data_IF_407867605341
#
_entry.id   IF_407867605341
#
_cell.length_a   1.000
_cell.length_b   1.000
_cell.length_c   1.000
_cell.angle_alpha   90.00
_cell.angle_beta   90.00
_cell.angle_gamma   90.00
#
_symmetry.space_group_name_H-M   'P 1'
#
loop_
_entity.id
_entity.type
_entity.pdbx_description
1 polymer ?
#
# COMPACT_ATOMS: atom_id res chain seq x y z
N UNK A 1 -0.79 13.65 -21.41
CA UNK A 1 -1.41 14.92 -20.78
C UNK A 1 -1.47 14.84 -18.97
N UNK A 2 -0.35 15.90 -18.35
CA UNK A 2 -0.21 15.98 -17.23
C UNK A 2 -1.35 17.43 -17.10
N UNK A 3 -2.34 16.54 -16.35
CA UNK A 3 -3.35 17.55 -15.70
C UNK A 3 -2.21 18.24 -14.37
N UNK A 4 -2.10 19.34 -13.74
CA UNK A 4 -1.54 19.70 -12.40
C UNK A 4 -1.76 19.22 -11.68
N UNK A 5 -0.73 18.57 -11.22
CA UNK A 5 -0.66 17.51 -9.70
C UNK A 5 -0.96 16.19 -10.08
N UNK A 6 -1.08 15.45 -11.26
CA UNK A 6 -2.10 14.16 -11.57
C UNK A 6 -1.14 13.48 -12.70
N UNK A 7 -0.36 12.31 -12.44
CA UNK A 7 0.11 11.58 -13.46
C UNK A 7 -0.51 10.58 -13.92
N UNK A 8 -0.96 9.71 -14.79
CA UNK A 8 -1.29 8.67 -14.98
C UNK A 8 0.09 7.44 -15.71
N UNK A 9 -0.34 6.49 -15.09
CA UNK A 9 0.51 5.59 -15.60
C UNK A 9 0.34 4.51 -16.16
N UNK A 10 1.15 3.63 -16.81
CA UNK A 10 0.04 2.46 -17.61
C UNK A 10 0.48 0.77 -16.82
N UNK A 11 0.95 0.99 -15.49
CA UNK A 11 0.61 0.32 -14.64
C UNK A 11 0.54 0.13 -13.03
N UNK A 12 0.23 -0.48 -12.45
CA UNK A 12 -0.04 -0.47 -10.96
C UNK A 12 1.82 -0.10 -10.37
N UNK A 13 2.65 -0.67 -11.15
CA UNK A 13 4.14 -0.83 -10.73
C UNK A 13 5.06 0.85 -11.01
N UNK A 14 4.57 1.22 -11.99
CA UNK A 14 5.03 2.69 -12.81
C UNK A 14 4.03 3.47 -12.09
N UNK A 15 2.94 3.65 -11.47
CA UNK A 15 2.05 4.25 -10.26
C UNK A 15 2.95 4.00 -8.67
N UNK A 16 3.64 3.47 -8.56
CA UNK A 16 3.84 2.98 -7.01
C UNK A 16 5.40 3.64 -6.88
N UNK A 17 6.16 3.61 -7.91
CA UNK A 17 7.93 4.18 -8.80
C UNK A 17 7.84 4.97 -7.95
N UNK A 18 8.62 5.20 -6.98
CA UNK A 18 9.37 6.48 -5.75
C UNK A 18 7.97 7.22 -4.99
N UNK A 19 6.96 6.17 -4.85
CA UNK A 19 6.13 6.67 -3.84
C UNK A 19 6.44 6.39 -2.76
N UNK A 20 5.91 7.38 -1.49
CA UNK A 20 5.90 7.29 -0.16
C UNK A 20 4.67 6.11 0.45
N UNK A 21 3.41 6.57 -0.45
CA UNK A 21 2.26 5.27 0.02
C UNK A 21 1.53 4.91 -1.95
N UNK A 22 0.93 3.94 -1.07
CA UNK A 22 0.00 3.58 -2.08
C UNK A 22 -1.08 3.31 -1.15
N UNK A 23 -2.22 3.94 -2.42
CA UNK A 23 -3.95 3.30 -2.27
C UNK A 23 -4.99 3.33 -2.77
N UNK A 24 -5.33 1.45 -2.46
CA UNK A 24 -6.39 0.79 -3.62
C UNK A 24 -7.44 1.34 -2.75
N UNK A 25 -8.32 1.98 -4.09
CA UNK A 25 -9.31 2.91 -4.19
C UNK A 25 -10.65 2.34 -4.50
N UNK A 26 -10.51 1.28 -5.82
CA UNK A 26 -11.34 0.36 -6.23
C UNK A 26 -10.89 -1.32 -5.93
N UNK A 27 -11.90 -2.25 -6.21
CA UNK A 27 -12.08 -3.55 -5.17
C UNK A 27 -11.70 -4.20 -7.03
N UNK A 28 -10.95 -4.05 -8.27
CA UNK A 28 -10.75 -4.66 -8.94
C UNK A 28 -9.97 -5.97 -8.97
N UNK A 29 -10.33 -7.26 -9.80
CA UNK A 29 -9.93 -8.42 -9.62
C UNK A 29 -8.08 -8.34 -10.36
N UNK A 30 -7.50 -7.69 -11.00
CA UNK A 30 -6.47 -7.54 -11.21
C UNK A 30 -5.41 -7.22 -10.24
N UNK A 31 -5.86 -6.34 -9.28
CA UNK A 31 -4.91 -6.19 -7.78
C UNK A 31 -4.66 -7.43 -6.77
N UNK A 32 -5.81 -8.57 -6.87
CA UNK A 32 -5.57 -9.39 -6.10
C UNK A 32 -4.15 -10.12 -6.63
N UNK A 33 -4.06 -10.11 -7.79
CA UNK A 33 -2.57 -10.81 -8.22
C UNK A 33 -1.38 -10.06 -8.42
N UNK A 34 -1.82 -8.78 -7.95
CA UNK A 34 -0.18 -8.23 -7.64
C UNK A 34 0.86 -8.73 -7.20
N UNK A 35 1.80 -8.98 -7.73
CA UNK A 35 3.27 -9.41 -7.09
C UNK A 35 3.72 -8.08 -6.12
N UNK A 36 3.52 -8.24 -4.89
CA UNK A 36 3.48 -6.98 -3.68
C UNK A 36 4.88 -6.95 -3.21
N UNK A 37 5.95 -7.66 -4.15
CA UNK A 37 7.47 -7.81 -3.85
C UNK A 37 8.05 -6.61 -4.63
N UNK A 38 7.29 -6.80 -5.94
CA UNK A 38 7.71 -5.96 -6.76
C UNK A 38 7.15 -4.21 -6.42
N UNK A 39 5.83 -4.51 -6.15
CA UNK A 39 5.34 -3.16 -5.91
C UNK A 39 6.14 -2.62 -4.90
N UNK A 40 6.90 -3.55 -3.50
CA UNK A 40 7.42 -2.70 -2.66
C UNK A 40 8.97 -2.08 -3.00
N UNK A 41 9.69 -3.30 -3.75
CA UNK A 41 10.88 -2.31 -4.38
C UNK A 41 10.81 -1.10 -5.22
N UNK A 42 9.54 -0.95 -5.79
CA UNK A 42 9.08 0.04 -6.38
C UNK A 42 8.80 1.22 -5.67
N UNK A 43 8.83 1.27 -4.74
CA UNK A 43 8.28 2.45 -4.08
C UNK A 43 9.56 3.40 -2.91
N UNK A 44 8.76 4.25 -2.66
CA UNK A 44 10.68 4.96 -1.70
C UNK A 44 9.68 5.05 -0.21
N UNK A 45 8.63 4.71 0.02
CA UNK A 45 8.63 4.06 1.36
C UNK A 45 7.12 3.20 1.29
N UNK A 46 6.48 2.82 2.22
CA UNK A 46 6.20 1.24 3.21
C UNK A 46 4.50 1.82 3.36
N UNK A 47 3.73 2.45 3.00
CA UNK A 47 2.52 2.61 3.31
C UNK A 47 2.06 2.10 2.36
N UNK A 48 0.69 1.44 2.77
CA UNK A 48 0.08 0.94 1.88
C UNK A 48 -1.35 1.00 2.48
N UNK A 49 -2.56 1.91 2.03
CA UNK A 49 -3.65 2.20 2.17
C UNK A 49 -4.61 1.12 1.28
N UNK A 50 -5.66 0.12 2.11
CA UNK A 50 -6.64 -0.07 1.25
C UNK A 50 -7.59 -0.18 2.15
N UNK A 51 -8.77 0.92 1.07
CA UNK A 51 -9.81 1.60 1.14
C UNK A 51 -11.16 0.70 1.40
N UNK A 52 -10.64 -0.47 0.86
CA UNK A 52 -11.72 -1.81 0.53
C UNK A 52 -11.70 -3.17 0.94
N UNK A 53 -10.86 -3.39 1.91
CA UNK A 53 -9.82 -4.45 3.07
C UNK A 53 -10.22 -5.31 1.60
N UNK A 54 -9.64 -5.11 0.54
CA UNK A 54 -9.72 -6.46 -0.62
C UNK A 54 -8.49 -7.04 -0.29
N UNK A 55 -7.26 -6.77 -0.35
CA UNK A 55 -6.42 -7.79 -0.06
C UNK A 55 -5.54 -7.89 1.35
N UNK A 56 -5.46 -9.30 1.09
CA UNK A 56 -5.00 -10.02 2.94
C UNK A 56 -3.95 -9.23 3.49
N UNK A 57 -4.63 -8.92 4.75
CA UNK A 57 -3.27 -8.05 5.59
C UNK A 57 -1.82 -8.57 5.86
N UNK A 58 -2.17 -9.70 5.95
CA UNK A 58 -1.30 -10.74 6.58
C UNK A 58 0.24 -10.70 4.88
N UNK A 59 -0.37 -10.79 3.82
CA UNK A 59 0.56 -10.56 2.51
C UNK A 59 0.80 -9.14 2.51
N UNK A 60 0.50 -8.32 3.72
CA UNK A 60 1.22 -7.12 2.85
C UNK A 60 2.29 -6.73 4.04
N UNK A 61 1.96 -6.74 5.41
CA UNK A 61 2.66 -7.14 6.60
C UNK A 61 3.77 -7.89 6.75
N UNK A 62 3.28 -8.82 6.13
CA UNK A 62 4.57 -9.50 5.86
C UNK A 62 5.67 -9.41 4.98
N UNK A 63 5.31 -8.65 4.43
CA UNK A 63 6.43 -8.23 3.73
C UNK A 63 6.80 -6.28 3.88
N UNK A 64 6.72 -6.19 4.82
CA UNK A 64 6.95 -5.05 5.72
C UNK A 64 6.20 -3.87 5.67
N UNK A 65 4.94 -3.72 4.72
CA UNK A 65 4.21 -2.84 4.32
C UNK A 65 3.46 -2.28 5.63
N UNK A 66 3.62 -1.38 6.20
CA UNK A 66 2.70 -0.20 7.00
C UNK A 66 1.34 -0.25 6.66
N UNK A 67 0.70 -1.24 6.76
CA UNK A 67 -0.51 -1.89 6.54
C UNK A 67 -1.80 -0.83 7.04
N UNK A 68 -2.47 -0.64 6.42
CA UNK A 68 -4.16 0.48 6.74
C UNK A 68 -5.13 0.31 6.39
N UNK A 69 -6.16 -0.86 6.54
CA UNK A 69 -7.20 -0.95 6.16
C UNK A 69 -8.70 -0.16 6.86
N UNK A 70 -9.86 0.03 6.15
CA UNK A 70 -10.58 0.70 6.79
C UNK A 70 -11.64 -0.17 7.90
N UNK A 71 -11.41 0.19 8.64
CA UNK A 71 -11.98 -0.58 10.66
C UNK A 71 -11.80 -2.04 10.64
N UNK A 72 -10.32 -2.19 10.76
CA UNK A 72 -9.41 -2.90 10.72
C UNK A 72 -8.31 -3.11 11.79
N UNK A 73 -8.66 -1.56 12.28
CA UNK A 73 -7.66 -1.46 13.45
C UNK A 73 -5.96 -1.36 13.36
N UNK A 74 -5.11 -0.55 13.55
CA UNK A 74 -3.55 -0.34 12.82
C UNK A 74 -3.06 -1.74 13.09
N UNK A 75 -2.91 -2.41 12.53
CA UNK A 75 -1.94 -3.73 13.09
C UNK A 75 -0.59 -3.65 13.53
N UNK A 76 0.15 -2.48 13.14
CA UNK A 76 1.80 -2.58 12.60
C UNK A 76 2.31 -1.09 13.55
N UNK A 77 1.19 -1.06 14.80
CA UNK A 77 1.50 0.21 16.02
C UNK A 77 1.91 -0.17 17.24
N UNK A 78 3.22 -1.01 17.27
CA UNK A 78 4.00 -1.32 17.94
C UNK A 78 4.04 0.19 19.00
N UNK A 79 3.17 0.70 19.78
CA UNK A 79 3.79 1.59 20.64
C UNK A 79 4.56 1.35 21.44
N UNK A 80 5.68 2.14 21.09
CA UNK A 80 6.89 2.06 22.33
C UNK A 80 6.50 1.79 23.84
N UNK A 81 6.74 0.55 23.62
CA UNK A 81 6.59 0.87 25.56
C UNK A 81 7.69 1.51 26.38
N UNK A 82 7.07 2.65 26.97
CA UNK A 82 8.36 3.23 27.79
C UNK A 82 8.30 2.99 28.55
N UNK A 83 9.75 1.72 29.24
CA UNK A 83 9.90 1.18 30.64
C UNK A 83 10.11 2.18 31.25
N UNK A 84 9.48 2.17 32.82
CA UNK A 84 9.52 3.08 33.42
C UNK A 84 11.14 2.63 34.61
#
# INVERSE_FOLDING_TARGET
MKRNGVVLAESAYDTAARADAVVLVTEWGEFRELDLVRLKKAMAGDVFLDGRNFLEPESLTSLGFRYSGMGRGNKNQEVPTIKS
#
